data_IF_101787739638
#
_entry.id   IF_101787739638
#
_cell.length_a   1.000
_cell.length_b   1.000
_cell.length_c   1.000
_cell.angle_alpha   90.00
_cell.angle_beta   90.00
_cell.angle_gamma   90.00
#
_symmetry.space_group_name_H-M   'P 1'
#
loop_
_entity.id
_entity.type
_entity.pdbx_description
1 polymer ?
#
# COMPACT_ATOMS: atom_id res chain seq x y z
N UNK A 1 11.21 -3.79 20.81
CA UNK A 1 11.13 -4.42 19.06
C UNK A 1 12.60 -3.10 18.47
N UNK A 2 13.19 -3.88 18.42
CA UNK A 2 14.51 -2.90 17.72
C UNK A 2 14.25 -2.58 16.18
N UNK A 3 14.78 -1.83 15.17
CA UNK A 3 14.45 -1.49 13.71
C UNK A 3 14.47 -2.79 12.77
N UNK A 4 15.76 -4.34 13.10
CA UNK A 4 15.69 -4.77 12.69
C UNK A 4 14.65 -5.76 12.71
N UNK A 5 14.20 -6.24 13.95
CA UNK A 5 12.94 -6.84 14.18
C UNK A 5 11.39 -6.24 13.93
N UNK A 6 11.37 -4.64 13.56
CA UNK A 6 10.50 -4.13 13.55
C UNK A 6 10.01 -4.26 12.06
N UNK A 7 11.20 -4.67 11.24
CA UNK A 7 11.18 -4.22 9.56
C UNK A 7 11.02 -6.21 9.16
N UNK A 8 11.33 -6.99 10.26
CA UNK A 8 11.35 -7.92 9.72
C UNK A 8 9.87 -8.30 9.95
N UNK A 9 9.13 -7.66 10.69
CA UNK A 9 7.23 -7.78 11.69
C UNK A 9 6.64 -7.29 10.32
N UNK A 10 6.82 -6.30 10.08
CA UNK A 10 6.34 -5.63 9.05
C UNK A 10 6.49 -5.92 7.69
N UNK A 11 7.43 -6.94 7.13
CA UNK A 11 7.14 -7.78 6.15
C UNK A 11 6.12 -9.12 6.17
N UNK A 12 6.70 -9.34 7.32
CA UNK A 12 5.88 -10.99 7.78
C UNK A 12 4.31 -10.82 7.80
N UNK A 13 3.87 -9.15 8.36
CA UNK A 13 2.44 -8.90 8.13
C UNK A 13 1.96 -8.38 7.23
N UNK A 14 2.49 -7.89 6.43
CA UNK A 14 2.33 -7.99 4.76
C UNK A 14 2.17 -9.35 4.35
N UNK A 15 3.25 -10.46 3.78
CA UNK A 15 3.50 -11.57 3.64
C UNK A 15 2.40 -12.42 4.12
N UNK A 16 1.49 -12.11 4.83
CA UNK A 16 0.85 -13.12 6.31
C UNK A 16 -0.80 -12.44 4.92
N UNK A 17 -1.04 -11.21 4.82
CA UNK A 17 -2.39 -10.61 4.59
C UNK A 17 -2.34 -10.86 2.84
N UNK A 18 -1.18 -10.80 2.07
CA UNK A 18 -1.46 -11.51 0.93
C UNK A 18 -1.61 -12.42 0.45
N UNK A 19 -1.30 -13.40 1.46
CA UNK A 19 -1.85 -14.85 1.14
C UNK A 19 -3.36 -14.91 1.68
N UNK A 20 -3.69 -14.28 2.75
CA UNK A 20 -5.01 -14.36 2.74
C UNK A 20 -5.73 -14.20 1.94
N UNK A 21 -5.70 -12.61 1.24
CA UNK A 21 -6.54 -12.11 -0.13
C UNK A 21 -6.04 -12.88 -1.15
N UNK A 22 -5.05 -13.94 -1.21
CA UNK A 22 -5.32 -14.95 -2.54
C UNK A 22 -5.65 -16.16 -2.25
N UNK A 23 -6.07 -16.29 -0.93
CA UNK A 23 -6.77 -17.25 -0.71
C UNK A 23 -8.73 -16.96 -0.89
N UNK A 24 -8.68 -15.65 -0.65
CA UNK A 24 -9.84 -15.55 -0.52
C UNK A 24 -10.28 -15.06 -2.18
N UNK A 25 -9.61 -14.42 -3.05
CA UNK A 25 -10.02 -14.02 -4.89
C UNK A 25 -9.25 -14.84 -5.49
N UNK A 26 -8.35 -16.19 -5.24
CA UNK A 26 -7.60 -17.14 -5.89
C UNK A 26 -6.19 -15.99 -6.39
N UNK A 27 -5.15 -17.00 -6.89
CA UNK A 27 -3.67 -16.69 -7.12
C UNK A 27 -3.56 -15.74 -8.20
N UNK A 28 -4.34 -15.78 -9.08
CA UNK A 28 -4.22 -14.76 -10.34
C UNK A 28 -5.65 -13.36 -10.24
N UNK A 29 -5.93 -13.85 -8.67
CA UNK A 29 -7.14 -12.82 -8.36
C UNK A 29 -8.15 -12.81 -9.61
N UNK A 30 -8.55 -13.70 -9.84
CA UNK A 30 -10.00 -13.77 -10.67
C UNK A 30 -11.26 -13.01 -11.00
N UNK A 31 -11.31 -12.54 -9.80
CA UNK A 31 -12.63 -11.06 -9.77
C UNK A 31 -11.63 -9.68 -10.08
N UNK A 32 -10.26 -9.71 -10.09
CA UNK A 32 -9.58 -8.37 -10.30
C UNK A 32 -9.15 -8.32 -12.17
N UNK A 33 -9.68 -9.22 -12.98
CA UNK A 33 -9.90 -8.60 -14.52
C UNK A 33 -10.46 -8.01 -14.90
N UNK A 34 -11.25 -6.88 -14.23
CA UNK A 34 -12.36 -6.27 -14.50
C UNK A 34 -12.24 -4.66 -14.16
N UNK A 35 -10.90 -4.15 -14.14
CA UNK A 35 -10.67 -2.58 -14.28
C UNK A 35 -9.31 -2.27 -14.15
N UNK A 36 -8.97 -1.14 -15.36
CA UNK A 36 -7.55 -0.43 -14.98
C UNK A 36 -7.20 0.00 -14.01
N UNK A 37 -7.26 0.01 -13.02
CA UNK A 37 -6.45 0.32 -11.49
C UNK A 37 -7.46 0.50 -10.66
N UNK A 38 -7.84 -0.38 -10.23
CA UNK A 38 -9.09 -0.31 -9.24
C UNK A 38 -8.49 -0.71 -7.88
N UNK A 39 -7.24 -1.54 -8.05
CA UNK A 39 -6.54 -2.50 -6.59
C UNK A 39 -5.33 -1.07 -6.12
N UNK A 40 -4.74 -0.38 -7.36
CA UNK A 40 -4.31 0.66 -6.75
C UNK A 40 -4.95 1.63 -6.42
N UNK A 41 -6.32 2.32 -6.73
CA UNK A 41 -7.31 3.12 -5.78
C UNK A 41 -7.75 2.91 -4.80
N UNK A 42 -8.15 1.26 -4.73
CA UNK A 42 -8.41 0.45 -3.35
C UNK A 42 -7.09 0.49 -2.20
N UNK A 43 -6.49 0.71 -2.74
CA UNK A 43 -4.86 0.39 -1.66
C UNK A 43 -4.84 1.99 -1.66
N UNK A 44 -4.68 3.01 -1.90
CA UNK A 44 -4.52 4.73 -1.75
C UNK A 44 -6.06 4.86 -1.02
N UNK A 45 -6.93 4.33 -1.20
CA UNK A 45 -8.20 4.73 -0.07
C UNK A 45 -8.11 3.97 1.00
N UNK A 46 -7.64 2.96 1.43
CA UNK A 46 -6.99 2.77 2.67
C UNK A 46 -6.03 3.38 3.40
N UNK A 47 -4.94 3.69 2.39
CA UNK A 47 -3.77 5.22 3.24
C UNK A 47 -4.74 6.60 3.57
N UNK A 48 -5.46 6.86 2.28
CA UNK A 48 -6.05 7.84 2.50
C UNK A 48 -7.03 8.17 3.64
N UNK A 49 -8.05 6.66 4.50
CA UNK A 49 -8.70 7.32 5.27
C UNK A 49 -8.04 6.57 6.20
N UNK A 50 -6.61 5.70 6.38
CA UNK A 50 -5.62 5.96 7.69
C UNK A 50 -5.17 6.77 7.89
N UNK A 51 -4.69 8.14 6.79
CA UNK A 51 -4.36 9.08 7.23
C UNK A 51 -5.39 9.86 8.08
N UNK A 52 -6.29 10.04 7.12
CA UNK A 52 -7.72 10.95 8.21
C UNK A 52 -8.57 10.39 9.23
N UNK A 53 -7.56 9.31 9.61
CA UNK A 53 -8.19 8.84 10.90
C UNK A 53 -7.28 9.48 12.03
N UNK A 54 -5.85 9.49 11.50
CA UNK A 54 -4.71 10.32 12.63
C UNK A 54 -5.39 11.67 12.52
N UNK A 55 -6.13 12.65 12.03
CA UNK A 55 -6.18 13.71 12.06
C UNK A 55 -7.48 13.82 13.13
N UNK A 56 -9.13 12.60 12.89
CA UNK A 56 -9.96 12.59 13.14
C UNK A 56 -10.48 11.81 13.83
N UNK A 57 -10.34 10.62 14.10
CA UNK A 57 -10.07 9.52 14.96
C UNK A 57 -10.94 8.65 14.45
N UNK A 58 -11.54 7.44 14.92
CA UNK A 58 -12.03 6.67 14.93
C UNK A 58 -13.20 6.44 12.97
N UNK A 59 -13.58 7.45 12.98
CA UNK A 59 -14.53 8.00 11.98
C UNK A 59 -14.31 7.83 10.55
N UNK A 60 -13.54 7.78 10.45
CA UNK A 60 -12.59 8.10 9.34
C UNK A 60 -12.92 6.99 7.81
N UNK A 61 -13.11 5.51 8.94
CA UNK A 61 -13.85 4.53 8.04
C UNK A 61 -15.03 4.86 7.55
N UNK A 62 -16.21 5.20 8.33
CA UNK A 62 -17.68 5.12 8.03
C UNK A 62 -17.83 6.20 6.84
N UNK A 63 -16.68 6.81 6.22
CA UNK A 63 -16.56 8.00 4.98
C UNK A 63 -16.19 6.51 4.18
N UNK A 64 -17.01 6.51 2.74
CA UNK A 64 -16.02 5.50 1.74
C UNK A 64 -15.17 6.44 0.77
N UNK A 65 -13.46 7.14 1.11
CA UNK A 65 -12.71 7.47 0.16
C UNK A 65 -13.26 7.63 -1.32
N UNK A 66 -13.19 8.68 -2.40
CA UNK A 66 -13.91 8.93 -3.33
C UNK A 66 -12.79 8.22 -4.52
N UNK A 67 -11.48 7.73 -4.13
CA UNK A 67 -10.74 6.95 -5.08
C UNK A 67 -11.06 5.13 -4.87
N UNK A 68 -11.79 4.97 -3.76
CA UNK A 68 -12.51 3.66 -3.42
C UNK A 68 -13.36 3.26 -4.41
N UNK A 69 -12.93 1.69 -5.29
CA UNK A 69 -13.62 1.60 -6.48
C UNK A 69 -15.13 1.10 -6.18
N UNK A 70 -16.06 1.80 -7.15
CA UNK A 70 -17.40 2.19 -6.52
C UNK A 70 -18.16 1.20 -6.99
N UNK A 71 -17.76 0.06 -7.63
CA UNK A 71 -18.21 -1.27 -8.13
C UNK A 71 -18.03 -2.12 -6.82
N UNK A 72 -16.98 -1.74 -6.12
CA UNK A 72 -16.44 -3.01 -4.83
C UNK A 72 -17.43 -2.73 -3.66
N UNK A 73 -18.17 -3.40 -2.90
CA UNK A 73 -18.36 -3.67 -1.56
C UNK A 73 -17.17 -3.91 -0.34
N UNK A 74 -17.70 -3.00 1.01
CA UNK A 74 -16.77 -3.65 1.57
C UNK A 74 -15.73 -2.87 2.63
N UNK A 75 -15.50 -1.82 1.82
CA UNK A 75 -15.05 -0.73 2.53
C UNK A 75 -14.82 -0.56 4.08
N UNK A 76 -13.73 -1.25 4.54
CA UNK A 76 -13.89 -1.09 6.47
C UNK A 76 -12.11 -0.60 6.76
N UNK A 77 -12.66 -0.01 8.43
CA UNK A 77 -11.65 -0.70 9.18
C UNK A 77 -11.07 -1.87 9.02
N UNK A 78 -9.80 -2.11 9.28
CA UNK A 78 -9.17 -3.63 9.75
C UNK A 78 -8.45 -3.44 11.27
N UNK A 79 -8.94 -2.06 11.71
CA UNK A 79 -8.46 -2.15 13.38
C UNK A 79 -7.42 -0.91 13.11
N UNK A 80 -6.25 -0.69 13.60
CA UNK A 80 -5.46 0.39 13.99
C UNK A 80 -4.51 0.91 12.39
N UNK A 81 -3.72 1.76 13.01
CA UNK A 81 -2.97 1.71 11.64
C UNK A 81 -2.07 0.69 11.06
N UNK A 82 -1.54 -0.02 12.06
CA UNK A 82 -0.87 -0.81 11.48
C UNK A 82 -1.71 -2.00 10.57
N UNK A 83 -3.10 -2.61 10.50
CA UNK A 83 -3.52 -3.57 10.13
C UNK A 83 -3.87 -2.60 8.59
N UNK A 84 -4.57 -1.44 8.61
CA UNK A 84 -4.83 -0.71 7.80
C UNK A 84 -3.38 -0.21 6.55
N UNK A 85 -3.17 0.26 6.84
CA UNK A 85 -1.75 -0.16 6.27
C UNK A 85 -1.09 -1.51 5.16
N UNK A 86 -1.12 -2.58 6.17
CA UNK A 86 -0.54 -3.85 5.84
C UNK A 86 -2.07 -3.95 4.60
N UNK A 87 -2.85 -3.78 4.27
CA UNK A 87 -4.22 -4.09 3.53
C UNK A 87 -3.76 -3.01 2.40
N UNK A 88 -3.63 -1.85 2.71
CA UNK A 88 -3.59 -0.50 1.28
C UNK A 88 -1.99 -1.10 0.99
N UNK A 89 -1.00 -1.69 1.71
CA UNK A 89 -0.25 -2.00 0.69
C UNK A 89 -0.36 -3.36 0.44
N UNK A 90 -1.09 -4.02 0.48
CA UNK A 90 -1.20 -5.80 -0.18
C UNK A 90 -2.24 -5.61 -1.49
N UNK A 91 -2.76 -4.67 -1.42
CA UNK A 91 -3.43 -4.20 -3.07
C UNK A 91 -2.66 -3.67 -3.49
N UNK A 92 -1.79 -2.45 -3.42
CA UNK A 92 -0.45 -2.01 -4.22
C UNK A 92 0.24 -3.44 -4.88
N UNK A 93 0.59 -4.43 -4.27
CA UNK A 93 1.59 -5.64 -4.25
C UNK A 93 0.56 -6.17 -5.23
N UNK A 94 -0.68 -6.70 -5.10
CA UNK A 94 -1.88 -6.87 -5.79
C UNK A 94 -2.00 -6.24 -6.87
N UNK A 95 -1.85 -5.28 -7.55
CA UNK A 95 -1.53 -3.94 -8.70
C UNK A 95 0.12 -4.39 -9.20
N UNK A 96 1.25 -4.45 -8.45
CA UNK A 96 2.43 -4.73 -8.96
C UNK A 96 2.30 -5.65 -9.64
N UNK A 97 1.69 -6.91 -8.95
CA UNK A 97 1.48 -8.42 -9.43
C UNK A 97 0.57 -8.08 -11.08
N UNK A 98 -0.56 -7.82 -10.93
CA UNK A 98 -1.24 -7.51 -12.29
C UNK A 98 -0.70 -6.99 -13.21
N UNK A 99 0.37 -5.89 -13.18
CA UNK A 99 1.36 -5.10 -14.03
C UNK A 99 2.45 -6.20 -14.45
N UNK A 100 2.50 -6.82 -13.83
CA UNK A 100 3.78 -7.98 -14.47
C UNK A 100 3.10 -9.17 -15.26
N UNK A 101 1.96 -9.37 -14.88
CA UNK A 101 1.19 -10.30 -15.26
C UNK A 101 1.00 -9.95 -17.00
N UNK A 102 0.46 -8.75 -17.13
CA UNK A 102 0.38 -8.20 -18.09
C UNK A 102 1.99 -7.17 -19.12
N UNK A 103 3.10 -7.90 -18.63
CA UNK A 103 4.00 -7.55 -19.29
C UNK A 103 4.81 -6.46 -18.77
N UNK A 104 4.26 -5.20 -18.02
CA UNK A 104 5.08 -3.77 -17.83
C UNK A 104 6.60 -4.82 -17.51
N UNK A 105 7.45 -3.53 -17.66
CA UNK A 105 9.03 -3.44 -17.41
C UNK A 105 8.92 -2.57 -15.97
N UNK A 106 9.58 -4.01 -14.83
CA UNK A 106 9.66 -3.65 -13.53
C UNK A 106 10.62 -2.91 -13.27
N UNK A 107 11.66 -2.96 -14.15
CA UNK A 107 13.23 -1.84 -14.25
C UNK A 107 12.47 -0.71 -13.41
N UNK A 108 13.47 -0.54 -12.51
CA UNK A 108 13.79 0.78 -11.52
C UNK A 108 14.88 1.53 -11.85
N UNK A 109 14.57 3.10 -12.62
CA UNK A 109 15.91 3.56 -12.28
C UNK A 109 16.89 3.75 -11.58
N UNK A 110 18.14 3.75 -11.51
CA UNK A 110 19.24 3.66 -10.44
C UNK A 110 18.89 4.23 -9.75
N UNK A 111 19.28 4.57 -8.33
CA UNK A 111 19.22 5.20 -7.61
C UNK A 111 21.16 5.65 -7.51
N UNK A 112 21.35 6.81 -8.19
CA UNK A 112 22.74 7.33 -8.00
C UNK A 112 23.27 7.31 -6.55
N UNK A 113 24.42 6.96 -6.26
CA UNK A 113 25.28 6.75 -5.09
C UNK A 113 25.09 8.31 -4.30
N UNK A 114 25.11 9.84 -4.50
CA UNK A 114 24.93 10.40 -4.20
C UNK A 114 23.79 10.78 -3.52
N UNK A 115 22.50 10.27 -3.70
CA UNK A 115 21.22 10.31 -2.99
C UNK A 115 21.11 9.88 -1.60
N UNK A 116 22.26 10.43 -1.02
CA UNK A 116 22.04 9.67 0.58
C UNK A 116 21.22 10.79 1.40
N UNK A 117 20.51 10.24 2.10
CA UNK A 117 19.57 11.35 3.30
C UNK A 117 20.72 11.89 4.40
N UNK A 118 20.45 12.98 4.01
CA UNK A 118 21.32 13.80 5.26
C UNK A 118 20.52 14.24 6.18
N UNK A 119 21.04 14.04 7.52
CA UNK A 119 20.31 14.32 8.72
C UNK A 119 20.71 16.06 9.27
N UNK A 120 21.23 16.64 8.98
CA UNK A 120 21.61 17.76 8.74
C UNK A 120 20.47 18.64 8.23
N UNK A 121 20.07 18.55 7.19
CA UNK A 121 18.98 19.45 6.36
C UNK A 121 17.93 18.64 6.06
N UNK A 122 17.60 17.51 6.23
CA UNK A 122 16.56 16.58 6.42
C UNK A 122 16.07 16.34 4.84
N UNK A 123 17.08 16.40 4.20
CA UNK A 123 16.59 16.39 2.61
C UNK A 123 18.05 15.65 2.29
N UNK A 124 17.55 14.59 0.86
CA UNK A 124 18.29 13.83 0.15
C UNK A 124 19.27 14.96 -0.77
N UNK A 125 20.33 14.98 -0.68
CA UNK A 125 21.35 15.90 -0.37
C UNK A 125 20.93 17.71 -0.13
N UNK A 126 22.17 18.51 0.43
CA UNK A 126 21.61 19.73 -0.34
C UNK A 126 21.64 20.20 -1.60
N UNK A 127 20.79 20.84 -1.99
CA UNK A 127 20.63 21.22 -2.90
C UNK A 127 21.92 22.74 -3.08
N UNK A 128 23.04 22.45 -3.47
CA UNK A 128 24.11 23.20 -3.85
C UNK A 128 23.47 24.08 -5.57
N UNK A 129 22.48 24.98 -5.15
CA UNK A 129 22.15 25.88 -6.05
C UNK A 129 23.67 27.10 -6.65
#
# INVERSE_FOLDING_TARGET
MDAIEAEKTALELVMNELGLTNKMWGSANERVDASKGQLFNAGFAQFDATLDRRNRGADAFHVIPEAYPKDWSGFRSYGGDIPNIVVGVTFMIQEIKRLLMNGEDPTRLARRPDQKYSPETGLPNPVEG
#
